data_IF_817199812410
#
_entry.id   IF_817199812410
#
_cell.length_a   1.000
_cell.length_b   1.000
_cell.length_c   1.000
_cell.angle_alpha   90.00
_cell.angle_beta   90.00
_cell.angle_gamma   90.00
#
_symmetry.space_group_name_H-M   'P 1'
#
loop_
_entity.id
_entity.type
_entity.pdbx_description
1 polymer ?
#
# COMPACT_ATOMS: atom_id res chain seq x y z
N UNK A 1 -33.00 10.15 -1.98
CA UNK A 1 -31.65 9.54 -2.37
C UNK A 1 -31.06 8.70 -2.24
N UNK A 2 -30.66 7.94 -3.08
CA UNK A 2 -29.33 6.91 -2.42
C UNK A 2 -28.28 7.13 -2.41
N UNK A 3 -26.80 7.24 -1.34
CA UNK A 3 -25.86 7.69 -1.16
C UNK A 3 -25.10 7.64 -2.60
N UNK A 4 -24.08 7.90 -2.91
CA UNK A 4 -23.35 7.93 -3.79
C UNK A 4 -22.38 6.53 -3.80
N UNK A 5 -22.20 5.63 -4.57
CA UNK A 5 -21.21 4.58 -4.22
C UNK A 5 -19.82 5.15 -4.31
N UNK A 6 -19.30 4.53 -3.25
CA UNK A 6 -17.54 5.02 -2.74
C UNK A 6 -16.98 3.65 -3.27
N UNK A 7 -15.85 4.13 -3.21
CA UNK A 7 -14.69 2.77 -3.05
C UNK A 7 -14.02 3.12 -1.54
N UNK A 8 -14.01 1.61 -1.15
CA UNK A 8 -13.48 1.10 0.29
C UNK A 8 -12.59 0.24 0.75
N UNK A 9 -12.08 0.66 1.41
CA UNK A 9 -10.79 -1.01 2.08
C UNK A 9 -11.05 -0.87 3.29
N UNK A 10 -11.13 -2.55 3.45
CA UNK A 10 -11.72 -2.80 4.86
C UNK A 10 -10.63 -3.87 5.17
N UNK A 11 -10.33 -3.99 6.30
CA UNK A 11 -9.26 -4.60 6.84
C UNK A 11 -9.77 -5.70 7.56
N UNK A 12 -9.26 -6.78 7.21
CA UNK A 12 -9.69 -8.01 7.82
C UNK A 12 -7.90 -8.51 8.48
N UNK A 13 -8.50 -9.28 10.01
CA UNK A 13 -7.41 -10.14 10.68
C UNK A 13 -6.72 -11.15 9.41
N UNK A 14 -5.63 -11.32 9.59
CA UNK A 14 -5.12 -12.24 8.63
C UNK A 14 -5.29 -13.29 9.67
N UNK A 15 -5.96 -14.81 9.21
CA UNK A 15 -6.45 -15.60 10.18
C UNK A 15 -4.93 -17.26 9.34
N UNK A 16 -3.95 -16.80 8.77
CA UNK A 16 -3.11 -17.85 8.84
C UNK A 16 -2.82 -17.99 7.48
N UNK A 17 -3.50 -16.83 6.33
CA UNK A 17 -3.32 -17.25 4.97
C UNK A 17 -2.70 -16.77 4.16
N UNK A 18 -1.34 -17.51 3.17
CA UNK A 18 -0.38 -16.84 2.50
C UNK A 18 -1.29 -15.84 1.42
N UNK A 19 -0.12 -14.78 0.83
CA UNK A 19 -0.76 -13.94 -0.74
C UNK A 19 -0.68 -15.07 -1.60
N UNK A 20 -0.26 -16.64 -1.74
CA UNK A 20 -0.44 -17.98 -2.86
C UNK A 20 -1.71 -17.60 -3.07
N UNK A 21 -2.66 -17.97 -1.77
CA UNK A 21 -3.89 -17.66 -2.04
C UNK A 21 -4.75 -17.01 -2.26
N UNK A 22 -4.46 -15.92 -2.95
CA UNK A 22 -4.92 -14.63 -3.19
C UNK A 22 -5.98 -14.91 -4.13
N UNK A 23 -6.05 -15.96 -5.52
CA UNK A 23 -6.86 -16.07 -6.55
C UNK A 23 -8.25 -16.98 -5.95
N UNK A 24 -8.08 -17.73 -4.83
CA UNK A 24 -8.58 -18.07 -3.97
C UNK A 24 -9.62 -17.20 -3.48
N UNK A 25 -9.14 -16.73 -2.02
CA UNK A 25 -9.57 -15.64 -1.19
C UNK A 25 -10.51 -15.05 -1.87
N UNK A 26 -10.06 -14.12 -3.50
CA UNK A 26 -10.43 -13.07 -4.12
C UNK A 26 -12.22 -13.58 -4.91
N UNK A 27 -11.94 -15.01 -4.98
CA UNK A 27 -13.20 -15.65 -5.66
C UNK A 27 -14.21 -15.94 -3.97
N UNK A 28 -13.90 -16.13 -3.34
CA UNK A 28 -14.36 -16.35 -2.45
C UNK A 28 -15.11 -15.04 -1.44
N UNK A 29 -14.49 -14.04 -1.12
CA UNK A 29 -14.82 -12.88 -1.29
C UNK A 29 -16.16 -12.37 -1.86
N UNK A 30 -15.92 -12.57 -3.16
CA UNK A 30 -16.84 -11.82 -4.20
C UNK A 30 -18.03 -12.61 -4.09
N UNK A 31 -18.38 -14.06 -3.59
CA UNK A 31 -19.31 -14.96 -3.66
C UNK A 31 -19.78 -14.21 -2.36
N UNK A 32 -19.29 -13.91 -1.38
CA UNK A 32 -19.59 -13.68 -0.38
C UNK A 32 -20.90 -12.58 -0.26
N UNK A 33 -20.28 -11.81 -0.62
CA UNK A 33 -20.43 -10.02 -1.10
C UNK A 33 -21.66 -10.25 -2.20
N UNK A 34 -22.19 -10.54 -3.04
CA UNK A 34 -22.80 -11.17 -3.53
C UNK A 34 -23.81 -9.91 -3.37
N UNK A 35 -24.56 -8.87 -4.55
CA UNK A 35 -25.51 -8.70 -3.89
C UNK A 35 -25.57 -7.85 -2.56
N UNK A 36 -24.49 -7.43 -2.05
CA UNK A 36 -24.28 -6.46 -0.54
C UNK A 36 -22.97 -5.22 -1.81
N UNK A 37 -22.85 -5.00 -2.25
CA UNK A 37 -21.79 -4.48 -2.79
C UNK A 37 -21.84 -4.55 -4.52
N UNK A 38 -21.76 -3.37 -5.04
CA UNK A 38 -21.54 -3.21 -6.86
C UNK A 38 -20.42 -4.34 -7.10
N UNK A 39 -19.32 -4.28 -6.84
CA UNK A 39 -17.74 -5.43 -7.14
C UNK A 39 -16.82 -5.27 -5.62
N UNK A 40 -16.12 -5.88 -6.08
CA UNK A 40 -15.00 -6.72 -5.09
C UNK A 40 -13.88 -6.60 -6.27
N UNK A 41 -13.48 -5.28 -6.22
CA UNK A 41 -12.19 -4.98 -6.92
C UNK A 41 -10.71 -6.32 -6.31
N UNK A 42 -10.55 -5.68 -5.44
CA UNK A 42 -9.60 -6.75 -4.90
C UNK A 42 -9.54 -7.03 -3.50
N UNK A 43 -8.61 -8.41 -3.16
CA UNK A 43 -7.83 -8.41 -2.04
C UNK A 43 -6.21 -8.52 -1.99
N UNK A 44 -5.97 -8.31 -0.87
CA UNK A 44 -4.36 -7.99 -0.66
C UNK A 44 -3.81 -8.79 0.68
N UNK A 45 -3.07 -9.46 0.75
CA UNK A 45 -2.84 -10.96 1.79
C UNK A 45 -1.21 -10.35 2.22
N UNK A 46 -1.71 -9.50 3.86
CA UNK A 46 -0.39 -9.30 4.38
C UNK A 46 -0.27 -10.44 5.78
N UNK A 47 0.97 -10.11 6.08
CA UNK A 47 1.33 -11.05 7.48
C UNK A 47 0.23 -10.72 8.39
N UNK A 48 -0.47 -9.75 8.97
CA UNK A 48 -1.17 -9.27 9.98
C UNK A 48 -2.59 -9.03 9.54
N UNK A 49 -2.59 -8.72 8.06
CA UNK A 49 -3.87 -8.02 8.14
C UNK A 49 -4.65 -8.48 6.38
N UNK A 50 -5.70 -8.59 6.43
CA UNK A 50 -5.88 -8.53 4.58
C UNK A 50 -6.60 -7.54 4.80
N UNK A 51 -6.59 -7.01 3.30
CA UNK A 51 -7.29 -6.06 2.73
C UNK A 51 -8.64 -6.19 1.32
N UNK A 52 -9.64 -5.67 1.68
CA UNK A 52 -10.81 -6.32 0.87
C UNK A 52 -11.66 -4.94 0.09
N UNK A 53 -10.88 -4.78 -1.04
CA UNK A 53 -10.90 -3.42 -1.82
C UNK A 53 -12.24 -3.68 -2.60
N UNK A 54 -13.48 -2.95 -2.52
CA UNK A 54 -14.22 -3.12 -2.58
C UNK A 54 -15.20 -1.54 -2.93
N UNK A 55 -16.50 -1.30 -4.19
CA UNK A 55 -17.13 -0.28 -4.31
C UNK A 55 -18.52 -0.77 -3.89
N UNK A 56 -19.13 0.07 -2.80
CA UNK A 56 -20.51 -0.30 -2.04
C UNK A 56 -21.29 1.50 -1.78
N UNK A 57 -22.69 1.61 -1.80
CA UNK A 57 -23.35 2.62 -1.36
C UNK A 57 -23.70 2.40 0.10
N UNK A 58 -23.67 1.24 0.84
CA UNK A 58 -23.54 0.76 2.30
C UNK A 58 -22.69 -0.22 2.48
N UNK A 59 -21.84 0.13 3.89
CA UNK A 59 -20.61 -0.73 3.99
C UNK A 59 -21.11 -0.90 5.38
N UNK A 60 -22.50 -1.24 5.59
CA UNK A 60 -22.46 -2.15 6.84
C UNK A 60 -22.86 -3.21 6.82
N UNK A 61 -23.70 -3.71 5.52
CA UNK A 61 -24.20 -5.22 5.11
C UNK A 61 -23.05 -5.78 4.90
N UNK A 62 -21.86 -5.37 4.37
CA UNK A 62 -20.35 -5.31 4.19
C UNK A 62 -19.59 -5.74 5.17
N UNK A 63 -19.27 -5.16 6.22
CA UNK A 63 -18.68 -5.18 7.12
C UNK A 63 -19.25 -6.74 8.10
N UNK A 64 -20.38 -6.55 8.21
CA UNK A 64 -21.55 -7.44 8.70
C UNK A 64 -21.24 -8.59 8.27
N UNK A 65 -20.96 -9.42 7.03
CA UNK A 65 -20.90 -10.22 6.13
C UNK A 65 -19.48 -10.59 6.36
N UNK A 66 -18.50 -9.89 6.07
CA UNK A 66 -17.32 -9.95 6.64
C UNK A 66 -16.75 -10.70 7.00
N UNK A 67 -17.61 -9.91 8.63
CA UNK A 67 -16.81 -10.83 9.99
C UNK A 67 -17.15 -11.77 10.16
N UNK A 68 -18.00 -12.71 9.27
CA UNK A 68 -18.00 -14.18 9.21
C UNK A 68 -16.61 -14.66 8.72
N UNK A 69 -15.57 -14.12 7.98
CA UNK A 69 -14.48 -15.05 7.75
C UNK A 69 -13.55 -14.33 8.45
N UNK A 70 -13.35 -13.46 9.50
CA UNK A 70 -12.41 -12.86 10.08
C UNK A 70 -12.70 -11.37 11.15
N UNK A 71 -11.82 -11.02 12.10
CA UNK A 71 -12.39 -9.95 12.54
C UNK A 71 -12.10 -8.31 11.65
N UNK A 72 -13.10 -7.70 11.72
CA UNK A 72 -13.00 -6.40 10.94
C UNK A 72 -12.12 -5.22 11.82
N UNK A 73 -11.17 -5.54 11.36
CA UNK A 73 -10.23 -4.38 12.31
C UNK A 73 -10.50 -3.16 11.59
N UNK A 74 -10.50 -2.01 10.77
CA UNK A 74 -10.93 -0.84 10.28
C UNK A 74 -12.03 -1.20 9.10
N UNK A 75 -12.41 -0.21 8.60
CA UNK A 75 -12.31 0.36 6.87
C UNK A 75 -12.23 2.15 6.69
N UNK A 76 -11.58 2.28 5.51
CA UNK A 76 -11.28 3.46 5.03
C UNK A 76 -11.60 3.81 3.99
N UNK A 77 -11.91 5.08 3.29
CA UNK A 77 -13.02 5.85 2.35
C UNK A 77 -11.59 6.17 1.00
N UNK A 78 -11.46 5.42 0.18
CA UNK A 78 -10.54 5.86 -0.76
C UNK A 78 -10.60 7.78 -0.99
N UNK A 79 -9.15 7.80 -1.38
CA UNK A 79 -9.34 9.35 -1.93
C UNK A 79 -9.51 10.35 -0.79
N UNK A 80 -10.18 10.00 0.48
CA UNK A 80 -10.24 10.79 1.53
C UNK A 80 -9.10 12.08 1.89
N UNK A 81 -7.93 11.87 1.43
CA UNK A 81 -6.98 12.54 2.12
C UNK A 81 -5.64 12.86 1.07
N UNK A 82 -5.53 14.58 0.98
CA UNK A 82 -4.33 14.46 0.31
C UNK A 82 -3.32 15.39 1.38
N UNK A 83 -2.05 14.89 1.31
CA UNK A 83 -1.05 15.25 2.04
C UNK A 83 -0.98 17.04 1.98
N UNK A 84 -0.29 18.16 2.59
CA UNK A 84 -0.27 19.07 2.51
C UNK A 84 1.18 19.32 2.02
N UNK A 85 2.08 18.91 2.66
CA UNK A 85 3.70 18.72 2.16
C UNK A 85 3.98 17.22 1.77
N UNK A 86 5.78 17.26 0.98
CA UNK A 86 6.25 16.61 1.07
C UNK A 86 6.42 15.60 2.16
N UNK A 87 7.18 16.53 3.09
CA UNK A 87 7.41 15.76 4.57
C UNK A 87 6.27 15.03 5.16
N UNK A 88 4.96 15.58 5.23
CA UNK A 88 3.92 15.28 6.03
C UNK A 88 3.48 13.61 4.92
N UNK A 89 3.70 13.76 3.63
CA UNK A 89 3.02 12.43 2.48
C UNK A 89 4.36 11.40 2.87
N UNK A 90 5.31 11.96 3.02
CA UNK A 90 6.64 10.92 3.10
C UNK A 90 6.50 10.26 5.00
N UNK A 91 6.10 10.87 6.21
CA UNK A 91 5.56 10.27 7.25
C UNK A 91 4.37 9.68 7.18
N UNK A 92 3.41 10.24 6.46
CA UNK A 92 2.38 9.04 6.46
C UNK A 92 2.73 7.64 5.86
N UNK A 93 3.33 7.94 4.39
CA UNK A 93 3.58 6.53 3.88
C UNK A 93 4.66 5.67 4.58
N UNK A 94 5.29 6.40 5.43
CA UNK A 94 6.34 5.34 6.02
C UNK A 94 5.54 4.69 6.67
N UNK A 95 4.32 5.34 7.96
CA UNK A 95 3.38 4.43 9.29
C UNK A 95 2.78 3.62 7.76
N UNK A 96 2.29 4.08 7.16
CA UNK A 96 1.35 3.11 6.48
C UNK A 96 1.92 1.64 5.85
N UNK A 97 3.21 2.23 5.53
CA UNK A 97 4.55 1.16 5.29
C UNK A 97 3.98 -0.25 6.52
N UNK A 98 4.55 0.53 7.34
CA UNK A 98 4.86 -0.13 8.63
C UNK A 98 3.58 -0.53 9.41
N UNK A 99 2.57 0.14 8.50
CA UNK A 99 1.08 -1.49 8.56
C UNK A 99 0.70 -2.19 7.70
N UNK A 100 2.10 -2.20 6.85
CA UNK A 100 1.54 -3.15 5.47
C UNK A 100 0.12 -2.47 4.57
N UNK A 101 0.07 -1.48 4.57
CA UNK A 101 -0.86 -0.39 3.82
C UNK A 101 -0.34 -0.04 2.62
N UNK A 102 0.47 -0.75 1.74
CA UNK A 102 1.49 -0.55 0.86
C UNK A 102 0.54 0.16 -0.57
N UNK A 103 -0.62 -0.07 -0.67
CA UNK A 103 -1.52 0.34 -1.70
C UNK A 103 -1.98 2.24 -1.01
N UNK A 104 -2.30 2.23 0.00
CA UNK A 104 -2.19 3.71 0.40
C UNK A 104 -1.32 4.63 0.55
N UNK A 105 -0.19 3.93 0.84
CA UNK A 105 1.30 4.32 0.62
C UNK A 105 1.33 4.77 -0.83
N UNK A 106 1.10 4.39 -1.75
CA UNK A 106 1.28 4.22 -3.04
C UNK A 106 0.31 5.89 -3.46
N UNK A 107 -0.87 5.70 -3.04
CA UNK A 107 -1.44 6.74 -3.36
C UNK A 107 -1.03 8.26 -2.89
N UNK A 108 -0.95 8.08 -1.52
CA UNK A 108 -0.09 9.16 -0.97
C UNK A 108 1.14 9.57 -1.43
N UNK A 109 1.76 9.12 -1.70
CA UNK A 109 3.14 9.41 -2.70
C UNK A 109 2.85 9.99 -3.94
N UNK A 110 1.95 9.13 -4.79
CA UNK A 110 1.51 9.59 -6.19
C UNK A 110 0.45 11.49 -6.08
N UNK A 111 0.58 11.54 -4.84
CA UNK A 111 -0.55 12.65 -4.30
C UNK A 111 0.47 13.64 -4.63
N UNK A 112 1.76 13.45 -3.95
CA UNK A 112 2.81 14.75 -4.03
C UNK A 112 3.72 14.32 -5.30
N UNK A 113 3.64 13.57 -5.77
CA UNK A 113 4.94 13.06 -7.21
C UNK A 113 4.55 14.34 -8.03
N UNK A 114 2.80 14.48 -8.12
CA UNK A 114 2.27 14.99 -9.41
C UNK A 114 3.00 16.44 -9.68
N UNK A 115 3.23 16.94 -8.24
CA UNK A 115 3.79 18.01 -8.32
C UNK A 115 5.42 18.42 -8.21
N UNK A 116 5.72 17.56 -7.93
CA UNK A 116 7.49 17.15 -7.79
C UNK A 116 8.04 17.34 -9.45
N UNK A 117 9.20 17.90 -9.37
CA UNK A 117 10.06 18.16 -10.61
C UNK A 117 11.67 17.49 -10.39
N UNK A 118 12.26 17.05 -11.72
CA UNK A 118 13.68 16.72 -10.72
C UNK A 118 14.14 15.61 -10.25
N UNK A 119 15.32 15.81 -9.37
CA UNK A 119 15.48 14.71 -8.57
C UNK A 119 14.70 14.51 -7.56
N UNK A 120 13.27 14.95 -7.30
CA UNK A 120 12.48 14.77 -6.01
C UNK A 120 11.84 13.66 -6.96
N UNK A 121 11.47 14.10 -8.11
CA UNK A 121 9.86 13.32 -9.30
C UNK A 121 10.75 11.84 -9.28
N UNK A 122 12.48 12.00 -9.38
CA UNK A 122 12.90 10.77 -9.50
C UNK A 122 12.74 9.43 -8.39
N UNK A 123 12.93 10.14 -6.77
CA UNK A 123 13.45 9.76 -5.91
C UNK A 123 11.70 9.55 -5.15
N UNK A 124 10.79 10.25 -5.55
CA UNK A 124 9.25 9.90 -5.11
C UNK A 124 8.91 8.50 -6.26
N UNK A 125 8.92 8.80 -7.65
CA UNK A 125 8.82 7.42 -8.29
C UNK A 125 9.18 6.28 -8.06
N UNK A 126 11.00 6.47 -7.86
CA UNK A 126 11.23 5.32 -6.56
C UNK A 126 10.63 4.92 -5.61
N UNK A 127 10.24 5.81 -4.34
CA UNK A 127 9.40 5.26 -3.88
C UNK A 127 7.67 4.32 -3.85
N UNK A 128 7.02 4.93 -4.80
CA UNK A 128 6.22 4.76 -5.50
C UNK A 128 6.19 3.17 -5.82
N UNK A 129 7.29 3.12 -6.65
CA UNK A 129 7.51 1.77 -7.35
C UNK A 129 7.76 0.70 -6.42
N UNK A 130 8.47 1.41 -5.27
CA UNK A 130 8.55 -0.02 -3.98
C UNK A 130 7.34 -0.44 -3.04
N UNK A 131 6.24 0.87 -2.80
CA UNK A 131 5.29 0.36 -2.11
C UNK A 131 4.60 -0.18 -3.47
N UNK A 132 4.43 -0.02 -4.60
CA UNK A 132 3.33 -0.77 -5.36
C UNK A 132 4.76 -2.10 -5.65
N UNK A 133 5.33 -2.76 -5.62
CA UNK A 133 6.07 -3.75 -5.38
C UNK A 133 5.46 -4.78 -3.98
N UNK A 134 5.20 -4.34 -3.08
CA UNK A 134 4.79 -4.64 -1.90
C UNK A 134 3.24 -5.20 -2.22
N UNK A 135 2.75 -4.09 -3.09
CA UNK A 135 1.35 -4.55 -3.46
C UNK A 135 1.03 -6.16 -4.11
N UNK A 136 2.24 -6.02 -5.08
CA UNK A 136 2.58 -7.11 -5.57
C UNK A 136 2.77 -8.63 -5.00
N UNK A 137 3.58 -8.10 -4.21
CA UNK A 137 4.03 -9.63 -3.21
C UNK A 137 2.73 -9.65 -2.01
N UNK A 138 1.68 -9.04 -1.65
CA UNK A 138 0.26 -9.19 -1.59
C UNK A 138 -0.73 -9.85 -1.98
N UNK A 139 -0.08 -9.91 -3.43
CA UNK A 139 -1.14 -10.66 -4.37
C UNK A 139 -0.49 -11.74 -4.76
N UNK A 140 0.31 -12.08 -4.30
CA UNK A 140 1.26 -13.46 -4.81
C UNK A 140 2.24 -13.50 -6.07
N UNK A 141 2.31 -12.31 -6.36
CA UNK A 141 2.85 -12.07 -7.49
C UNK A 141 4.16 -11.94 -7.34
N UNK A 142 5.25 -12.50 -6.95
CA UNK A 142 6.79 -12.59 -6.95
C UNK A 142 7.48 -11.69 -7.78
N UNK A 143 7.37 -12.43 -9.22
CA UNK A 143 8.09 -12.07 -10.58
C UNK A 143 7.58 -10.45 -10.71
N UNK A 144 6.73 -9.78 -10.21
CA UNK A 144 6.00 -8.62 -10.22
C UNK A 144 6.67 -7.41 -9.06
N UNK A 145 6.94 -8.45 -8.06
CA UNK A 145 7.69 -7.91 -7.06
C UNK A 145 8.97 -7.52 -7.04
N UNK A 146 9.68 -8.72 -7.43
CA UNK A 146 10.95 -8.44 -7.96
C UNK A 146 11.57 -7.42 -9.16
N UNK A 147 9.97 -7.43 -10.70
CA UNK A 147 10.97 -6.08 -11.39
C UNK A 147 10.45 -5.30 -10.98
N UNK A 148 9.26 -4.61 -9.91
CA UNK A 148 8.96 -3.18 -9.37
C UNK A 148 10.37 -3.11 -8.49
N UNK A 149 10.61 -3.75 -7.46
CA UNK A 149 11.72 -3.22 -6.81
C UNK A 149 13.31 -3.34 -7.59
N UNK A 150 13.68 -3.86 -8.53
CA UNK A 150 14.30 -3.24 -9.24
C UNK A 150 14.46 -2.26 -10.12
N UNK A 151 13.29 -1.44 -10.49
CA UNK A 151 12.66 -0.24 -11.05
C UNK A 151 12.88 0.88 -10.23
N UNK A 152 12.58 0.42 -8.79
CA UNK A 152 12.64 1.28 -7.94
C UNK A 152 13.68 1.75 -7.36
N UNK A 153 14.74 0.71 -7.35
CA UNK A 153 16.55 0.88 -6.89
C UNK A 153 16.81 1.47 -7.86
N UNK A 154 15.88 1.24 -9.33
CA UNK A 154 17.02 2.61 -10.47
C UNK A 154 16.91 4.09 -10.24
N UNK A 155 15.10 4.24 -9.68
CA UNK A 155 14.89 5.20 -9.77
C UNK A 155 15.39 6.34 -8.74
N UNK A 156 15.62 5.43 -7.63
CA UNK A 156 15.96 6.14 -6.45
C UNK A 156 17.57 6.16 -6.81
N UNK A 157 18.52 5.57 -7.37
CA UNK A 157 19.94 5.61 -7.62
C UNK A 157 19.73 6.97 -8.67
N UNK A 158 19.23 6.65 -9.71
CA UNK A 158 18.93 8.00 -10.87
C UNK A 158 18.77 9.72 -10.29
N UNK A 159 17.87 9.39 -9.17
CA UNK A 159 17.66 10.46 -8.22
C UNK A 159 18.68 11.40 -7.88
N UNK A 160 20.11 10.13 -7.36
CA UNK A 160 20.82 10.84 -7.19
C UNK A 160 20.85 11.47 -5.73
N UNK A 161 19.92 11.48 -4.93
CA UNK A 161 19.69 11.88 -3.69
C UNK A 161 20.09 11.03 -2.21
N UNK A 162 20.68 10.92 -1.25
CA UNK A 162 20.91 10.82 -0.59
C UNK A 162 19.64 10.35 0.48
N UNK A 163 19.10 11.10 0.17
CA UNK A 163 18.17 11.34 1.64
C UNK A 163 16.96 12.14 1.07
N UNK A 164 15.68 12.33 1.36
CA UNK A 164 14.32 12.81 0.83
C UNK A 164 13.84 13.07 2.17
N UNK A 165 13.18 14.52 2.91
CA UNK A 165 13.02 15.30 3.55
C UNK A 165 13.09 14.55 5.11
N UNK A 166 14.11 13.87 5.25
CA UNK A 166 14.59 13.48 6.37
C UNK A 166 14.69 11.37 5.78
N UNK A 167 13.85 11.18 4.69
CA UNK A 167 13.77 9.84 4.46
C UNK A 167 15.32 9.57 3.39
N UNK A 168 16.18 8.32 4.56
CA UNK A 168 17.33 7.34 3.60
C UNK A 168 16.65 7.09 2.40
N UNK A 169 17.34 7.83 1.57
CA UNK A 169 16.80 6.64 0.32
C UNK A 169 18.03 6.00 0.46
N UNK A 170 19.44 6.45 0.84
CA UNK A 170 20.62 5.36 1.01
C UNK A 170 20.21 4.13 1.12
N UNK A 171 19.51 3.98 2.79
CA UNK A 171 19.61 2.71 3.78
C UNK A 171 18.19 2.16 2.72
N UNK A 172 16.96 3.03 2.34
CA UNK A 172 16.25 1.78 1.59
C UNK A 172 16.88 1.38 -0.21
N UNK A 173 17.73 1.91 -0.59
CA UNK A 173 18.22 1.05 -1.88
C UNK A 173 19.05 0.33 -1.09
N UNK A 174 19.97 0.34 -0.43
CA UNK A 174 20.77 -1.01 0.09
C UNK A 174 19.41 -1.96 0.77
N UNK A 175 18.72 -1.43 1.38
CA UNK A 175 17.49 -2.86 2.05
C UNK A 175 17.16 -3.57 0.65
N UNK A 176 17.14 -2.52 -0.29
CA UNK A 176 15.91 -3.22 -1.68
C UNK A 176 17.07 -4.23 -2.69
N UNK A 177 18.56 -3.57 -2.50
CA UNK A 177 19.46 -4.24 -3.23
C UNK A 177 19.70 -5.56 -2.63
N UNK A 178 19.70 -5.64 -1.82
CA UNK A 178 19.98 -6.97 -0.62
C UNK A 178 18.83 -8.08 -0.77
N UNK A 179 17.51 -7.22 -0.84
CA UNK A 179 16.44 -8.20 -1.30
C UNK A 179 16.64 -8.69 -2.45
N UNK A 180 17.09 -8.25 -3.56
CA UNK A 180 16.96 -8.43 -5.31
C UNK A 180 18.36 -9.34 -5.08
N UNK A 181 19.56 -9.45 -4.64
CA UNK A 181 21.05 -10.12 -4.79
C UNK A 181 20.14 -11.47 -3.84
N UNK A 182 19.31 -11.98 -3.50
CA UNK A 182 19.19 -13.49 -2.79
C UNK A 182 17.53 -14.00 -3.60
N UNK A 183 17.39 -14.99 -3.16
CA UNK A 183 16.01 -15.98 -3.61
C UNK A 183 14.96 -14.97 -2.33
N UNK A 184 15.42 -14.85 -1.34
CA UNK A 184 14.55 -14.63 -0.55
C UNK A 184 13.42 -13.54 -0.86
N UNK A 185 12.57 -13.74 -0.25
CA UNK A 185 10.77 -12.78 -0.81
C UNK A 185 10.74 -12.21 0.65
N UNK A 186 10.49 -10.89 0.74
CA UNK A 186 10.20 -9.93 2.26
C UNK A 186 9.63 -8.97 2.02
N UNK A 187 8.79 -8.69 2.97
CA UNK A 187 8.29 -7.42 3.34
C UNK A 187 9.53 -6.20 3.96
N UNK A 188 9.84 -5.18 2.97
CA UNK A 188 11.03 -4.62 3.55
C UNK A 188 11.04 -3.32 4.33
N UNK A 189 10.95 -3.06 5.84
CA UNK A 189 10.85 -1.89 6.42
C UNK A 189 11.38 -0.78 6.12
N UNK A 190 10.63 0.38 6.16
CA UNK A 190 11.41 1.69 5.82
C UNK A 190 11.06 2.83 6.83
N UNK A 191 11.80 3.22 7.83
CA UNK A 191 11.83 4.60 8.98
C UNK A 191 12.18 5.72 8.87
N UNK A 192 11.37 6.27 9.18
CA UNK A 192 11.48 7.99 9.25
C UNK A 192 11.18 8.80 10.44
N UNK A 193 11.96 9.39 11.07
CA UNK A 193 11.35 9.83 12.33
C UNK A 193 10.43 11.70 11.95
N UNK A 194 9.09 11.14 12.36
CA UNK A 194 8.72 12.08 12.34
C UNK A 194 8.02 12.85 13.21
N UNK A 195 8.67 12.69 14.44
CA UNK A 195 8.23 13.57 15.50
C UNK A 195 8.94 15.68 16.02
N UNK A 196 9.58 15.60 14.93
CA UNK A 196 10.21 16.97 14.48
C UNK A 196 8.71 18.12 13.73
N UNK A 197 9.03 19.41 14.30
CA UNK A 197 8.06 20.42 14.12
C UNK A 197 7.71 20.42 13.17
N UNK A 198 6.35 20.40 13.27
CA UNK A 198 5.29 20.40 11.48
C UNK A 198 5.42 21.62 11.33
N UNK A 199 6.16 22.13 10.07
CA UNK A 199 6.71 22.85 9.17
C UNK A 199 5.58 24.30 9.53
N UNK A 200 6.03 25.30 9.70
CA UNK A 200 5.57 26.82 10.22
C UNK A 200 5.35 27.04 8.47
#
# INVERSE_FOLDING_TARGET
MASPSRRHIVFLRNWGIGPDQHNELLREVRELLRGLCEHVIDVRIGPERIEVDLVTTDLEPVRGRLSALSEVLDAVVVGARSPGSLREALCEAVKLVGEGRYWEAHEVLEGVWRSAEGKEKLALNGLILFAAAHVKLQRGDEAGYRRLLRRALRALEASGLEELAGLSLRNLASAVSGVLETSEVRYIAIGLDCSGPRGA
#
